data_IF_852947708777
#
_entry.id   IF_852947708777
#
_cell.length_a   1.000
_cell.length_b   1.000
_cell.length_c   1.000
_cell.angle_alpha   90.00
_cell.angle_beta   90.00
_cell.angle_gamma   90.00
#
_symmetry.space_group_name_H-M   'P 1'
#
loop_
_entity.id
_entity.type
_entity.pdbx_description
1 polymer ?
#
# COMPACT_ATOMS: atom_id res chain seq x y z
N UNK A 1 -7.88 -1.18 -13.97
CA UNK A 1 -5.92 -1.74 -14.27
C UNK A 1 -5.84 -2.71 -15.51
N UNK A 2 -4.63 -2.77 -15.92
CA UNK A 2 -4.46 -3.67 -16.50
C UNK A 2 -3.22 -3.69 -17.69
N UNK A 3 -3.13 -4.91 -18.12
CA UNK A 3 -2.21 -4.72 -19.77
C UNK A 3 -2.58 -4.90 -20.69
N UNK A 4 -2.28 -4.46 -21.80
CA UNK A 4 -2.42 -4.58 -23.17
C UNK A 4 -1.08 -5.40 -23.98
N UNK A 5 -1.42 -6.82 -24.08
CA UNK A 5 -0.74 -6.92 -25.18
C UNK A 5 -0.54 -6.39 -26.51
N UNK A 6 0.89 -6.42 -26.97
CA UNK A 6 1.32 -6.12 -27.88
C UNK A 6 2.43 -6.31 -29.02
N UNK A 7 2.28 -6.50 -30.63
CA UNK A 7 3.61 -6.50 -30.89
C UNK A 7 4.97 -6.18 -30.42
N UNK A 8 4.86 -5.21 -30.24
CA UNK A 8 6.07 -4.22 -29.77
C UNK A 8 5.80 -4.18 -27.63
N UNK A 9 5.31 -5.33 -27.11
CA UNK A 9 5.90 -5.41 -25.91
C UNK A 9 4.74 -5.17 -24.76
N UNK A 10 3.96 -4.94 -24.12
CA UNK A 10 3.24 -4.67 -22.88
C UNK A 10 2.97 -3.24 -22.57
N UNK A 11 1.75 -3.05 -22.51
CA UNK A 11 1.21 -1.30 -22.45
C UNK A 11 0.43 -1.38 -21.29
N UNK A 12 0.90 -0.46 -20.17
CA UNK A 12 -0.11 -0.52 -18.99
C UNK A 12 -1.32 0.00 -19.57
N UNK A 13 -2.53 -0.37 -19.14
CA UNK A 13 -4.22 0.27 -18.79
C UNK A 13 -4.13 1.09 -17.39
N UNK A 14 -4.08 2.38 -17.17
CA UNK A 14 -4.16 2.59 -16.06
C UNK A 14 -5.50 3.41 -16.29
N UNK A 15 -6.65 3.24 -15.06
CA UNK A 15 -7.93 3.96 -14.86
C UNK A 15 -7.32 4.49 -14.22
N UNK A 16 -7.98 6.47 -14.41
CA UNK A 16 -8.07 7.04 -13.52
C UNK A 16 -9.19 7.08 -12.59
N UNK A 17 -10.20 6.51 -12.57
CA UNK A 17 -10.42 6.07 -11.13
C UNK A 17 -9.93 5.36 -9.93
N UNK A 18 -8.89 4.90 -10.43
CA UNK A 18 -7.51 4.08 -8.99
C UNK A 18 -8.01 5.07 -7.70
N UNK A 19 -8.00 6.46 -7.82
CA UNK A 19 -7.67 7.23 -6.30
C UNK A 19 -9.46 7.43 -5.44
N UNK A 20 -10.61 7.02 -6.48
CA UNK A 20 -11.74 7.25 -6.03
C UNK A 20 -12.37 5.79 -5.63
N UNK A 21 -11.49 4.42 -6.18
CA UNK A 21 -11.72 3.34 -5.33
C UNK A 21 -11.04 2.81 -4.39
N UNK A 22 -10.08 3.43 -4.02
CA UNK A 22 -9.16 3.50 -2.70
C UNK A 22 -9.85 4.37 -2.20
N UNK A 23 -10.55 5.80 -1.99
CA UNK A 23 -11.53 6.30 -1.51
C UNK A 23 -12.57 5.58 -0.99
N UNK A 24 -13.10 5.06 -1.67
CA UNK A 24 -14.85 4.31 -1.76
C UNK A 24 -14.84 2.67 -0.94
N UNK A 25 -13.82 2.03 -1.35
CA UNK A 25 -13.73 0.67 -1.31
C UNK A 25 -12.64 0.15 -0.57
N UNK A 26 -11.19 0.68 -0.29
CA UNK A 26 -10.47 0.21 0.36
C UNK A 26 -10.51 0.05 1.46
N UNK A 27 -10.47 1.28 2.34
CA UNK A 27 -11.23 1.47 3.68
C UNK A 27 -11.93 0.64 4.27
N UNK A 28 -12.90 -0.04 3.81
CA UNK A 28 -13.98 -0.28 4.42
C UNK A 28 -13.54 -2.38 4.47
N UNK A 29 -12.73 -2.22 3.32
CA UNK A 29 -12.65 -3.66 3.18
C UNK A 29 -11.17 -4.31 3.90
N UNK A 30 -9.90 -2.72 4.16
CA UNK A 30 -9.05 -3.11 5.08
C UNK A 30 -9.49 -2.94 6.68
N UNK A 31 -11.16 -2.14 6.95
CA UNK A 31 -11.27 -2.09 8.07
C UNK A 31 -12.16 -3.89 8.62
N UNK A 32 -12.41 -4.14 7.43
CA UNK A 32 -13.17 -5.34 7.77
C UNK A 32 -11.75 -6.55 8.00
N UNK A 33 -11.25 -6.69 7.18
CA UNK A 33 -10.02 -7.51 7.50
C UNK A 33 -9.03 -7.41 8.78
N UNK A 34 -9.40 -6.57 9.18
CA UNK A 34 -8.45 -6.09 10.08
C UNK A 34 -9.13 -6.40 11.55
N UNK A 35 -10.59 -6.50 11.57
CA UNK A 35 -11.91 -6.53 13.01
C UNK A 35 -11.83 -8.61 12.80
N UNK A 36 -11.45 -9.15 11.33
CA UNK A 36 -11.83 -10.53 11.39
C UNK A 36 -10.24 -11.37 12.08
N UNK A 37 -9.78 -10.21 12.70
CA UNK A 37 -8.38 -10.79 13.19
C UNK A 37 -8.51 -9.90 14.57
N UNK A 38 -9.85 -9.33 14.99
CA UNK A 38 -10.19 -8.32 16.41
C UNK A 38 -8.58 -7.23 16.58
N UNK A 39 -8.43 -6.27 15.27
CA UNK A 39 -7.90 -4.99 14.97
C UNK A 39 -8.25 -4.10 14.29
N UNK A 40 -8.12 -3.08 14.32
CA UNK A 40 -8.13 -1.76 14.01
C UNK A 40 -6.97 -0.73 13.56
N UNK A 41 -7.05 -0.41 12.30
CA UNK A 41 -6.06 1.06 11.64
C UNK A 41 -5.27 1.24 12.86
N UNK A 42 -5.85 1.67 14.07
CA UNK A 42 -4.95 2.66 15.07
C UNK A 42 -4.54 1.46 15.98
N UNK A 43 -4.65 0.08 16.13
CA UNK A 43 -3.41 -0.54 16.51
C UNK A 43 -2.14 -0.96 15.09
N UNK A 44 -2.24 -0.30 14.50
CA UNK A 44 -1.00 -0.67 13.94
C UNK A 44 -0.42 0.79 13.54
N UNK A 45 1.54 0.08 13.98
CA UNK A 45 2.21 0.91 13.90
C UNK A 45 3.09 1.72 12.43
N UNK A 46 2.94 -0.03 11.92
CA UNK A 46 3.38 0.41 10.44
C UNK A 46 2.90 0.39 9.29
N UNK A 47 2.89 1.09 8.04
CA UNK A 47 2.18 1.27 6.86
C UNK A 47 3.04 1.28 5.81
N UNK A 48 2.78 -0.68 5.23
CA UNK A 48 3.58 -0.95 3.62
C UNK A 48 2.48 -0.67 2.71
N UNK A 49 1.70 0.08 2.28
CA UNK A 49 0.75 0.67 1.45
C UNK A 49 1.48 0.84 0.14
N UNK A 50 1.41 -0.30 -0.79
CA UNK A 50 1.97 -0.08 -2.46
C UNK A 50 1.51 1.42 -2.49
N UNK A 51 2.75 2.36 -3.30
CA UNK A 51 2.46 3.81 -3.97
C UNK A 51 2.01 3.39 -5.18
N UNK A 52 0.51 3.41 -6.09
CA UNK A 52 0.07 4.05 -6.87
C UNK A 52 0.48 4.99 -7.36
N UNK A 53 1.01 5.92 -6.72
CA UNK A 53 1.79 7.07 -7.35
C UNK A 53 1.29 8.37 -6.49
N UNK A 54 2.02 9.51 -6.33
CA UNK A 54 1.29 10.50 -5.16
C UNK A 54 -0.49 11.06 -4.91
N UNK A 55 -1.51 10.53 -5.64
CA UNK A 55 -2.91 11.04 -5.63
C UNK A 55 -2.71 9.60 -4.77
N UNK A 56 -2.84 8.73 -5.13
CA UNK A 56 -3.02 7.19 -4.30
C UNK A 56 -2.50 7.39 -2.57
N UNK A 57 -1.34 7.38 -2.13
CA UNK A 57 -0.70 7.96 -1.33
C UNK A 57 -1.70 9.14 -0.61
N UNK A 58 -2.07 9.93 -1.02
CA UNK A 58 -2.88 11.38 -0.37
C UNK A 58 -4.17 10.60 0.07
N UNK A 59 -4.80 9.84 -0.73
CA UNK A 59 -5.98 8.89 -0.80
C UNK A 59 -5.90 8.07 0.75
N UNK A 60 -4.98 6.99 0.88
CA UNK A 60 -4.49 6.37 1.43
C UNK A 60 -4.83 7.08 2.97
N UNK A 61 -4.02 8.03 2.93
CA UNK A 61 -4.08 9.49 4.06
C UNK A 61 -4.76 9.27 4.93
N UNK A 62 -6.03 10.17 4.45
CA UNK A 62 -7.13 10.86 4.43
C UNK A 62 -7.75 9.66 4.85
N UNK A 63 -8.15 8.16 3.93
CA UNK A 63 -8.53 7.53 4.47
C UNK A 63 -9.02 6.59 5.32
N UNK A 64 -7.54 6.59 6.09
CA UNK A 64 -7.37 5.67 6.95
C UNK A 64 -7.12 6.59 8.31
N UNK A 65 -6.96 8.29 8.39
CA UNK A 65 -6.61 8.99 9.12
C UNK A 65 -4.47 9.12 9.62
N UNK A 66 -4.49 8.46 8.51
CA UNK A 66 -2.56 8.60 8.90
C UNK A 66 -1.96 9.93 8.61
N UNK A 67 -1.01 10.13 9.49
CA UNK A 67 0.11 11.39 9.94
C UNK A 67 1.10 10.95 8.57
N UNK A 68 1.43 12.22 8.75
CA UNK A 68 2.30 12.14 6.95
C UNK A 68 3.78 11.97 7.18
N UNK A 69 4.07 11.20 8.39
CA UNK A 69 5.13 10.21 8.58
C UNK A 69 4.77 8.80 8.16
N UNK A 70 3.70 8.55 8.30
CA UNK A 70 3.28 7.18 8.05
C UNK A 70 3.48 6.50 6.62
N UNK A 71 3.68 7.10 5.73
CA UNK A 71 3.79 6.72 4.27
C UNK A 71 5.36 7.34 4.22
N UNK A 72 6.14 7.56 4.92
CA UNK A 72 7.38 8.34 4.77
C UNK A 72 8.58 6.96 4.18
N UNK A 73 8.44 5.83 4.31
CA UNK A 73 9.06 4.60 3.78
C UNK A 73 8.47 4.49 2.39
N UNK A 74 6.98 4.95 1.67
CA UNK A 74 6.43 4.38 0.47
C UNK A 74 7.11 6.02 -0.42
N UNK A 75 7.22 7.00 -0.18
CA UNK A 75 7.92 8.22 -0.59
C UNK A 75 9.41 8.04 -0.90
N UNK A 76 9.75 7.33 0.07
CA UNK A 76 11.28 7.07 0.44
C UNK A 76 11.40 5.75 -1.77
N UNK A 77 11.19 4.86 -0.79
CA UNK A 77 10.93 3.64 -1.66
C UNK A 77 10.73 4.67 -3.23
N UNK A 78 9.67 5.12 -3.75
CA UNK A 78 9.45 6.09 -4.83
C UNK A 78 10.20 6.84 -5.36
N UNK A 79 11.10 7.53 -4.46
CA UNK A 79 12.23 8.47 -4.88
C UNK A 79 13.78 7.67 -5.82
N UNK A 80 13.71 6.67 -4.64
CA UNK A 80 14.79 5.88 -4.93
C UNK A 80 14.97 4.67 -6.12
N UNK A 81 13.48 4.33 -6.00
CA UNK A 81 13.59 2.85 -6.94
C UNK A 81 11.72 3.20 -8.03
N UNK A 82 11.28 4.34 -7.70
CA UNK A 82 10.30 4.44 -8.32
C UNK A 82 9.43 3.07 -8.07
N UNK A 83 8.05 3.48 -9.21
CA UNK A 83 7.29 1.94 -8.76
C UNK A 83 7.77 0.85 -9.98
N UNK A 84 8.02 -0.22 -8.91
CA UNK A 84 8.90 -1.51 -9.42
C UNK A 84 7.74 -2.09 -9.53
N UNK A 85 6.44 -2.14 -9.64
CA UNK A 85 5.42 -3.05 -9.46
C UNK A 85 4.98 -3.65 -8.81
N UNK A 86 5.39 -5.18 -8.61
CA UNK A 86 4.88 -5.83 -7.43
C UNK A 86 5.84 -6.26 -6.44
N UNK A 87 7.05 -5.67 -6.83
CA UNK A 87 8.19 -5.91 -6.20
C UNK A 87 8.36 -4.50 -4.64
N UNK A 88 7.75 -3.44 -5.27
CA UNK A 88 7.75 -2.57 -4.60
C UNK A 88 7.47 -2.57 -3.17
N UNK A 89 6.23 -2.96 -2.64
CA UNK A 89 6.30 -3.18 -1.20
C UNK A 89 6.53 -4.33 -0.61
N UNK A 90 8.00 -5.33 -1.09
CA UNK A 90 9.14 -5.51 -0.96
C UNK A 90 10.09 -5.17 -0.14
N UNK A 91 10.73 -3.93 -1.28
CA UNK A 91 11.72 -3.38 -0.64
C UNK A 91 10.75 -2.10 0.13
N UNK A 92 10.16 -1.42 0.41
CA UNK A 92 9.71 -0.77 1.47
C UNK A 92 10.11 -1.81 2.35
N UNK A 93 8.83 -3.36 2.71
CA UNK A 93 9.33 -3.99 3.94
C UNK A 93 11.09 -3.79 4.30
N UNK A 94 11.24 -4.13 3.15
CA UNK A 94 13.22 -3.94 3.42
C UNK A 94 13.14 -2.81 4.03
N UNK A 95 13.33 -1.79 3.42
CA UNK A 95 13.78 -0.70 3.74
C UNK A 95 13.19 -0.31 5.78
N UNK A 96 11.41 -0.57 5.73
CA UNK A 96 11.73 -0.38 6.78
C UNK A 96 12.18 -1.27 7.88
N UNK A 97 12.25 -2.41 7.70
CA UNK A 97 13.38 -3.77 8.90
C UNK A 97 14.61 -2.86 9.03
N UNK A 98 15.32 -2.67 7.73
CA UNK A 98 16.23 -2.22 7.98
C UNK A 98 17.00 -0.84 9.00
N UNK A 99 15.75 0.06 8.89
CA UNK A 99 15.54 1.20 9.72
C UNK A 99 15.26 1.32 11.42
N UNK A 100 15.31 -0.37 11.37
CA UNK A 100 15.30 -0.62 12.67
C UNK A 100 14.01 0.17 13.69
N UNK A 101 13.15 1.07 13.14
CA UNK A 101 11.89 1.39 13.54
C UNK A 101 11.08 0.72 14.03
N UNK A 102 10.98 -0.98 13.55
CA UNK A 102 9.93 -1.77 14.18
C UNK A 102 10.61 -2.25 15.24
N UNK A 103 9.85 -2.50 16.03
CA UNK A 103 10.12 -2.74 17.72
C UNK A 103 9.45 -4.29 17.86
N UNK A 104 9.80 -5.26 18.92
CA UNK A 104 8.85 -6.47 19.40
C UNK A 104 7.36 -6.08 19.83
N UNK A 105 6.63 -6.54 19.10
CA UNK A 105 5.48 -6.04 19.87
C UNK A 105 4.30 -5.45 18.77
N UNK A 106 5.06 -4.41 17.93
CA UNK A 106 4.69 -3.84 17.09
C UNK A 106 4.10 -4.20 15.76
N UNK A 107 2.71 -4.10 15.12
CA UNK A 107 1.91 -4.62 14.48
C UNK A 107 2.13 -3.65 12.92
N UNK A 108 1.85 -4.26 11.81
CA UNK A 108 1.61 -3.41 10.75
C UNK A 108 0.71 -3.77 9.45
N UNK A 109 0.25 -2.96 8.49
CA UNK A 109 -0.50 -3.76 7.18
C UNK A 109 0.49 -3.47 6.17
N UNK A 110 0.64 -4.34 5.49
CA UNK A 110 1.37 -4.46 3.87
C UNK A 110 0.10 -4.78 3.09
N UNK A 111 -0.27 -3.39 1.91
CA UNK A 111 -1.64 -4.09 1.11
C UNK A 111 -0.42 -3.48 -0.57
N UNK A 112 -1.14 -4.03 -1.28
CA UNK A 112 -0.59 -3.97 -2.70
C UNK A 112 -2.52 -4.09 -3.54
N UNK A 113 -1.99 -3.24 -4.67
CA UNK A 113 -3.30 -3.30 -5.68
C UNK A 113 -2.89 -3.42 -7.15
N UNK A 114 -3.88 -4.39 -7.34
CA UNK A 114 -3.50 -4.91 -8.70
C UNK A 114 -4.89 -4.74 -9.99
N UNK A 115 -4.25 -5.48 -10.92
CA UNK A 115 -5.98 -5.53 -12.12
C UNK A 115 -6.81 -6.38 -11.73
N UNK A 116 -7.95 -5.87 -12.49
CA UNK A 116 -9.35 -6.70 -12.12
C UNK A 116 -9.83 -5.71 -10.85
N UNK A 117 -8.43 -4.74 -10.00
CA UNK A 117 -8.95 -4.28 -8.97
C UNK A 117 -9.20 -5.13 -8.07
N UNK A 118 -8.28 -5.96 -7.54
CA UNK A 118 -7.41 -6.11 -6.10
C UNK A 118 -7.12 -5.92 -5.13
N UNK A 119 -7.58 -5.90 -3.81
CA UNK A 119 -6.53 -5.46 -2.62
C UNK A 119 -5.91 -6.90 -2.17
N UNK A 120 -4.77 -6.93 -2.18
CA UNK A 120 -3.93 -7.95 -1.73
C UNK A 120 -3.27 -7.79 -0.20
N UNK A 121 -3.49 -7.81 1.18
CA UNK A 121 -3.09 -7.86 2.14
C UNK A 121 -2.94 -8.71 3.22
N UNK A 122 -1.48 -8.01 3.80
CA UNK A 122 -1.12 -9.00 4.93
C UNK A 122 -1.06 -7.92 5.91
N UNK A 123 -1.70 -9.06 7.88
CA UNK A 123 -0.63 -8.26 8.79
C UNK A 123 0.43 -8.40 9.79
N UNK A 124 1.35 -7.61 9.48
CA UNK A 124 2.69 -8.10 9.89
C UNK A 124 2.77 -7.72 11.84
N UNK A 125 3.52 -8.51 11.64
CA UNK A 125 4.09 -8.63 13.55
C UNK A 125 5.67 -8.35 13.64
N UNK A 126 6.30 -7.61 14.29
CA UNK A 126 7.83 -7.62 15.14
C UNK A 126 8.12 -8.53 16.41
#
# INVERSE_FOLDING_TARGET
>A
MGWRFTDNGMRLILSRGVPEFVATAVKPIVEQFLDEQGLTVGDLQHHVLHPGGAKVMSTYRSAFGLEEHALRHAREAMRCYGNQSSASVLFMLHDLVASEQPVPGDRGLLMALGPGFAAEMLTLAW
#
